data_IF_363390460127
#
_entry.id   IF_363390460127
#
_cell.length_a   1.000
_cell.length_b   1.000
_cell.length_c   1.000
_cell.angle_alpha   90.00
_cell.angle_beta   90.00
_cell.angle_gamma   90.00
#
_symmetry.space_group_name_H-M   'P 1'
#
loop_
_entity.id
_entity.type
_entity.pdbx_description
1 polymer ?
#
# COMPACT_ATOMS: atom_id res chain seq x y z
N UNK A 1 -28.13 -6.39 -1.71
CA UNK A 1 -28.32 -5.62 0.20
C UNK A 1 -26.25 -5.70 0.26
N UNK A 2 -26.28 -5.01 1.40
CA UNK A 2 -25.14 -4.91 1.58
C UNK A 2 -23.90 -5.82 2.45
N UNK A 3 -25.19 -6.63 3.27
CA UNK A 3 -24.59 -7.96 3.68
C UNK A 3 -24.29 -8.95 2.79
N UNK A 4 -25.23 -9.19 1.60
CA UNK A 4 -24.54 -9.71 0.20
C UNK A 4 -23.37 -9.51 -0.34
N UNK A 5 -23.25 -7.66 -0.02
CA UNK A 5 -22.14 -8.18 -1.20
C UNK A 5 -20.44 -8.08 -0.02
N UNK A 6 -20.28 -7.50 1.22
CA UNK A 6 -19.88 -8.06 2.30
C UNK A 6 -19.45 -9.85 2.20
N UNK A 7 -20.54 -10.37 2.06
CA UNK A 7 -20.43 -12.18 2.03
C UNK A 7 -19.58 -11.97 0.37
N UNK A 8 -19.78 -11.81 -0.62
CA UNK A 8 -18.75 -11.40 -2.20
C UNK A 8 -17.51 -11.04 -1.88
N UNK A 9 -17.46 -10.31 -1.24
CA UNK A 9 -16.15 -9.67 -0.44
C UNK A 9 -15.15 -10.60 0.47
N UNK A 10 -15.72 -11.00 1.31
CA UNK A 10 -14.99 -12.39 2.11
C UNK A 10 -14.48 -13.41 1.22
N UNK A 11 -15.68 -14.16 0.40
CA UNK A 11 -15.08 -14.93 -0.60
C UNK A 11 -14.02 -14.51 -1.64
N UNK A 12 -14.13 -13.53 -1.84
CA UNK A 12 -13.26 -12.76 -2.88
C UNK A 12 -11.97 -12.74 -2.33
N UNK A 13 -11.80 -12.51 -0.98
CA UNK A 13 -10.72 -12.33 0.11
C UNK A 13 -9.62 -13.83 0.15
N UNK A 14 -10.96 -14.75 0.12
CA UNK A 14 -10.45 -16.03 0.83
C UNK A 14 -9.82 -17.00 -0.46
N UNK A 15 -10.65 -16.21 -1.73
CA UNK A 15 -9.69 -17.51 -3.39
C UNK A 15 -8.62 -16.34 -3.68
N UNK A 16 -8.48 -15.29 -3.33
CA UNK A 16 -7.99 -14.03 -4.06
C UNK A 16 -6.11 -13.88 -3.35
N UNK A 17 -6.57 -14.44 -1.47
CA UNK A 17 -4.96 -13.89 -0.94
C UNK A 17 -3.84 -14.98 -1.76
N UNK A 18 -4.52 -16.25 -2.33
CA UNK A 18 -3.14 -17.15 -2.40
C UNK A 18 -2.64 -16.88 -4.49
N UNK A 19 -3.43 -15.93 -4.58
CA UNK A 19 -3.20 -15.50 -6.32
C UNK A 19 -1.61 -15.04 -6.08
N UNK A 20 -1.41 -13.90 -5.42
CA UNK A 20 -0.32 -13.54 -5.49
C UNK A 20 1.41 -14.26 -5.00
N UNK A 21 1.12 -14.95 -3.61
CA UNK A 21 2.36 -15.27 -3.49
C UNK A 21 2.70 -17.08 -4.07
N UNK A 22 1.97 -17.57 -4.77
CA UNK A 22 1.62 -18.75 -5.66
C UNK A 22 2.20 -18.13 -7.15
N UNK A 23 1.88 -17.17 -7.60
CA UNK A 23 2.49 -16.25 -8.94
C UNK A 23 3.76 -16.22 -8.46
N UNK A 24 4.57 -15.65 -7.68
CA UNK A 24 5.31 -15.57 -7.40
C UNK A 24 6.15 -16.33 -7.08
N UNK A 25 6.06 -17.55 -6.80
CA UNK A 25 6.72 -19.04 -6.33
C UNK A 25 6.66 -19.98 -7.50
N UNK A 26 5.66 -19.86 -8.33
CA UNK A 26 5.83 -20.66 -9.77
C UNK A 26 6.81 -19.80 -10.99
N UNK A 27 6.64 -18.62 -10.55
CA UNK A 27 7.56 -17.81 -11.42
C UNK A 27 8.93 -18.69 -11.21
N UNK A 28 9.19 -18.42 -9.57
CA UNK A 28 10.75 -18.54 -9.28
C UNK A 28 11.14 -20.52 -9.57
N UNK A 29 10.10 -21.48 -10.17
CA UNK A 29 10.36 -22.81 -10.14
C UNK A 29 10.42 -22.78 -11.46
N UNK A 30 9.43 -22.42 -12.62
CA UNK A 30 9.82 -22.34 -13.48
C UNK A 30 10.51 -21.88 -14.27
N UNK A 31 11.57 -20.51 -13.72
CA UNK A 31 12.77 -19.41 -14.30
C UNK A 31 13.86 -20.73 -13.55
N UNK A 32 14.75 -20.81 -14.58
CA UNK A 32 16.68 -21.00 -13.84
C UNK A 32 16.85 -20.06 -13.36
N UNK A 33 17.75 -20.33 -12.33
CA UNK A 33 18.11 -19.50 -11.38
C UNK A 33 18.88 -18.15 -12.15
N UNK A 34 19.56 -18.39 -12.74
CA UNK A 34 20.10 -17.29 -13.49
C UNK A 34 19.39 -16.08 -14.15
N UNK A 35 17.72 -16.27 -14.50
CA UNK A 35 16.97 -15.65 -14.87
C UNK A 35 15.89 -15.40 -14.40
N UNK A 36 15.97 -15.56 -13.11
CA UNK A 36 15.28 -15.61 -11.57
C UNK A 36 14.62 -13.97 -11.60
N UNK A 37 15.64 -13.49 -11.46
CA UNK A 37 15.78 -12.02 -11.21
C UNK A 37 15.21 -11.01 -12.30
N UNK A 38 15.34 -11.58 -13.74
CA UNK A 38 14.36 -10.97 -14.78
C UNK A 38 12.80 -11.46 -14.43
N UNK A 39 12.24 -12.57 -14.17
CA UNK A 39 11.17 -13.05 -13.88
C UNK A 39 10.57 -12.61 -12.65
N UNK A 40 11.64 -12.23 -11.68
CA UNK A 40 10.55 -11.76 -10.70
C UNK A 40 10.60 -9.63 -11.17
N UNK A 41 11.48 -9.89 -12.17
CA UNK A 41 11.42 -8.29 -12.57
C UNK A 41 9.71 -8.03 -13.70
N UNK A 42 9.67 -9.35 -14.43
CA UNK A 42 8.85 -8.92 -15.40
C UNK A 42 7.29 -9.36 -13.99
N UNK A 43 6.95 -10.06 -13.13
CA UNK A 43 5.98 -9.80 -12.27
C UNK A 43 6.01 -8.60 -11.57
N UNK A 44 6.86 -8.07 -10.82
CA UNK A 44 6.62 -6.90 -10.26
C UNK A 44 5.65 -5.38 -11.51
N UNK A 45 6.28 -5.84 -12.57
CA UNK A 45 5.67 -4.46 -13.48
C UNK A 45 4.80 -4.74 -14.16
N UNK A 46 3.71 -6.39 -13.78
CA UNK A 46 3.19 -6.91 -14.07
C UNK A 46 1.63 -6.24 -13.01
N UNK A 47 2.46 -6.41 -11.40
CA UNK A 47 2.04 -5.69 -10.19
C UNK A 47 1.75 -4.51 -10.07
N UNK A 48 2.90 -3.43 -10.80
CA UNK A 48 2.41 -2.10 -10.89
C UNK A 48 0.84 -1.71 -12.25
N UNK A 49 1.16 -2.81 -12.76
CA UNK A 49 -0.40 -2.15 -13.96
C UNK A 49 -1.60 -2.04 -13.05
N UNK A 50 -1.77 -3.10 -11.97
CA UNK A 50 -2.83 -2.73 -11.72
C UNK A 50 -3.19 -1.45 -10.30
N UNK A 51 -2.05 -1.00 -10.17
CA UNK A 51 -2.09 0.52 -9.63
C UNK A 51 -2.52 1.24 -10.41
N UNK A 52 -1.64 1.35 -11.72
CA UNK A 52 -1.52 2.24 -12.75
C UNK A 52 -2.82 2.24 -13.40
N UNK A 53 -3.57 0.83 -14.09
CA UNK A 53 -4.83 1.19 -14.53
C UNK A 53 -6.32 1.19 -14.30
N UNK A 54 -5.82 0.77 -12.41
CA UNK A 54 -6.89 0.75 -11.67
C UNK A 54 -8.04 1.42 -11.47
N UNK A 55 -7.13 2.70 -10.75
CA UNK A 55 -7.67 3.82 -10.64
C UNK A 55 -8.69 4.30 -11.93
N UNK A 56 -7.77 4.63 -13.28
CA UNK A 56 -8.27 5.09 -14.44
C UNK A 56 -9.32 4.61 -14.40
N UNK A 57 -9.51 3.03 -14.79
CA UNK A 57 -10.81 2.48 -15.31
C UNK A 57 -11.91 2.60 -14.40
N UNK A 58 -11.21 2.51 -13.11
CA UNK A 58 -12.21 2.68 -12.22
C UNK A 58 -13.33 3.82 -12.39
N UNK A 59 -12.46 5.17 -12.47
CA UNK A 59 -13.04 6.09 -12.32
C UNK A 59 -14.02 6.35 -13.39
N UNK A 60 -13.12 5.64 -14.49
CA UNK A 60 -13.91 6.09 -15.72
C UNK A 60 -15.45 5.43 -15.80
N UNK A 61 -15.17 3.98 -15.05
CA UNK A 61 -16.38 3.49 -15.04
C UNK A 61 -17.81 3.82 -14.21
N UNK A 62 -17.33 4.15 -13.00
CA UNK A 62 -18.01 4.33 -12.16
C UNK A 62 -18.95 5.89 -12.51
N UNK A 63 -18.43 6.75 -12.88
CA UNK A 63 -18.62 7.92 -13.63
C UNK A 63 -19.98 7.87 -14.72
N UNK A 64 -19.29 7.04 -15.87
CA UNK A 64 -20.25 6.88 -16.83
C UNK A 64 -20.79 5.93 -17.05
N UNK A 65 -20.55 4.76 -16.05
CA UNK A 65 -21.66 3.78 -15.98
C UNK A 65 -22.55 3.38 -14.79
N UNK A 66 -21.48 2.49 -13.86
CA UNK A 66 -22.11 2.69 -12.70
C UNK A 66 -21.34 1.87 -11.86
N UNK A 67 -21.26 2.10 -10.43
CA UNK A 67 -20.21 1.44 -9.94
C UNK A 67 -20.24 0.10 -9.57
N UNK A 68 -21.18 -1.05 -10.10
CA UNK A 68 -21.47 -2.43 -10.26
C UNK A 68 -20.30 -2.57 -11.50
N UNK A 69 -20.10 -1.80 -11.94
CA UNK A 69 -18.81 -2.31 -13.12
C UNK A 69 -17.53 -2.08 -12.62
N UNK A 70 -17.06 -1.90 -11.56
CA UNK A 70 -15.59 -1.96 -10.76
C UNK A 70 -15.67 -3.36 -10.75
N UNK A 71 -17.02 -4.58 -10.56
CA UNK A 71 -16.73 -5.81 -9.44
C UNK A 71 -16.58 -6.67 -11.45
N UNK A 72 -17.86 -6.19 -11.85
CA UNK A 72 -18.38 -7.01 -13.33
C UNK A 72 -16.81 -7.74 -14.36
N UNK A 73 -15.98 -6.23 -14.52
CA UNK A 73 -14.81 -6.49 -14.83
C UNK A 73 -13.85 -7.34 -14.66
N UNK A 74 -13.35 -8.03 -13.66
CA UNK A 74 -13.00 -8.89 -13.04
C UNK A 74 -13.35 -10.43 -13.56
N UNK A 75 -15.22 -9.92 -14.02
CA UNK A 75 -15.25 -11.48 -14.70
C UNK A 75 -14.81 -12.17 -16.10
N UNK A 76 -14.76 -11.07 -16.97
CA UNK A 76 -14.33 -11.72 -18.43
C UNK A 76 -12.79 -12.02 -17.92
N UNK A 77 -12.10 -11.66 -16.97
CA UNK A 77 -10.72 -11.54 -16.89
C UNK A 77 -10.27 -12.78 -16.28
N UNK A 78 -11.28 -13.03 -14.76
CA UNK A 78 -11.00 -14.36 -14.21
C UNK A 78 -11.43 -15.68 -14.95
N UNK A 79 -12.34 -15.52 -15.91
CA UNK A 79 -12.66 -16.94 -16.96
C UNK A 79 -11.52 -16.37 -18.16
N UNK A 80 -10.88 -16.29 -18.03
CA UNK A 80 -9.53 -15.92 -19.31
C UNK A 80 -8.31 -16.64 -17.89
N UNK A 81 -8.12 -16.38 -17.39
CA UNK A 81 -7.53 -16.41 -16.40
C UNK A 81 -7.58 -17.76 -16.00
N UNK A 82 -8.58 -18.62 -15.36
CA UNK A 82 -8.89 -19.83 -15.46
C UNK A 82 -8.88 -20.43 -16.58
N UNK A 83 -8.91 -20.33 -17.63
CA UNK A 83 -8.64 -21.17 -19.07
C UNK A 83 -7.26 -21.25 -19.42
N UNK A 84 -6.77 -20.16 -19.45
CA UNK A 84 -5.39 -20.30 -19.50
C UNK A 84 -4.64 -20.82 -18.44
N UNK A 85 -4.55 -20.33 -16.88
CA UNK A 85 -4.21 -21.46 -15.81
C UNK A 85 -4.67 -23.24 -16.58
N UNK A 86 -5.52 -23.53 -16.62
CA UNK A 86 -6.03 -25.12 -17.04
C UNK A 86 -4.63 -25.63 -17.41
N UNK A 87 -4.49 -24.53 -18.79
CA UNK A 87 -4.01 -25.73 -20.16
C UNK A 87 -2.17 -24.79 -19.48
N UNK A 88 -1.82 -24.12 -19.11
CA UNK A 88 -0.57 -23.76 -18.76
C UNK A 88 -0.08 -24.17 -17.54
N UNK A 89 -0.80 -24.74 -16.73
CA UNK A 89 0.26 -25.08 -15.13
C UNK A 89 0.36 -26.70 -15.54
N UNK A 90 -0.72 -27.25 -15.98
CA UNK A 90 -0.91 -28.71 -16.35
C UNK A 90 0.69 -29.38 -16.31
N UNK A 91 1.75 -28.64 -17.33
CA UNK A 91 3.03 -29.54 -17.08
C UNK A 91 3.82 -28.91 -16.12
N UNK A 92 3.33 -28.20 -15.06
CA UNK A 92 4.23 -27.93 -13.86
C UNK A 92 3.69 -28.13 -12.36
N UNK A 93 2.22 -29.01 -12.76
CA UNK A 93 2.26 -30.17 -11.63
C UNK A 93 3.30 -30.52 -10.56
N UNK A 94 3.44 -30.33 -9.26
CA UNK A 94 4.01 -31.45 -8.60
C UNK A 94 3.25 -32.07 -8.10
N UNK A 95 3.71 -33.40 -7.27
CA UNK A 95 2.95 -33.89 -6.66
C UNK A 95 2.70 -33.94 -5.35
N UNK A 96 0.96 -33.67 -5.43
CA UNK A 96 0.47 -33.20 -4.01
C UNK A 96 1.16 -33.78 -2.85
N UNK A 97 1.48 -33.58 -2.10
CA UNK A 97 2.18 -33.58 -0.59
C UNK A 97 0.81 -33.27 0.44
N UNK A 98 -0.21 -33.96 0.98
CA UNK A 98 -1.24 -33.48 1.91
C UNK A 98 -0.35 -33.08 3.34
N UNK A 99 -0.22 -32.27 3.65
CA UNK A 99 0.31 -31.91 5.01
C UNK A 99 -1.48 -31.41 5.83
N UNK A 100 -1.01 -31.43 7.39
CA UNK A 100 -2.16 -31.45 8.14
C UNK A 100 -2.33 -29.65 8.01
N UNK A 101 -3.68 -29.16 8.02
CA UNK A 101 -3.35 -27.38 8.25
C UNK A 101 -4.02 -27.65 9.31
N UNK A 102 -3.37 -26.29 10.23
CA UNK A 102 -3.14 -25.94 11.48
C UNK A 102 -4.69 -25.05 11.21
N UNK A 103 -5.27 -25.65 12.07
CA UNK A 103 -6.79 -24.70 11.99
C UNK A 103 -6.72 -23.98 13.34
N UNK A 104 -6.04 -24.11 14.64
CA UNK A 104 -5.98 -23.87 15.58
C UNK A 104 -5.20 -22.05 15.04
N UNK A 105 -3.90 -22.17 14.26
CA UNK A 105 -3.37 -21.03 13.94
C UNK A 105 -4.12 -20.29 12.99
N UNK A 106 -4.39 -20.87 12.04
CA UNK A 106 -5.46 -20.34 11.03
C UNK A 106 -6.89 -19.52 11.89
N UNK A 107 -7.57 -19.96 12.70
CA UNK A 107 -8.20 -19.77 13.48
C UNK A 107 -7.73 -18.04 14.20
N UNK A 108 -6.62 -18.11 15.24
CA UNK A 108 -5.82 -16.95 15.96
C UNK A 108 -5.92 -16.36 14.82
N UNK A 109 -5.39 -16.12 13.84
CA UNK A 109 -4.44 -15.55 12.67
C UNK A 109 -5.92 -14.59 11.94
N UNK A 110 -6.93 -15.70 11.46
CA UNK A 110 -8.42 -14.83 11.34
C UNK A 110 -8.73 -13.80 12.11
N UNK A 111 -8.94 -14.60 13.21
CA UNK A 111 -9.68 -13.45 14.63
C UNK A 111 -8.56 -12.03 15.14
N UNK A 112 -7.23 -12.44 15.30
CA UNK A 112 -6.73 -11.33 15.68
C UNK A 112 -6.73 -10.14 14.00
N UNK A 113 -6.42 -10.39 13.15
CA UNK A 113 -6.19 -9.52 12.24
C UNK A 113 -7.50 -8.83 11.46
N UNK A 114 -8.73 -9.81 11.67
CA UNK A 114 -9.99 -9.27 11.25
C UNK A 114 -10.68 -8.33 12.74
N UNK A 115 -10.31 -8.48 14.05
CA UNK A 115 -10.41 -7.75 15.01
C UNK A 115 -9.22 -6.29 14.93
N UNK A 116 -8.34 -6.61 14.34
CA UNK A 116 -7.29 -5.22 13.92
C UNK A 116 -8.07 -4.25 12.87
N UNK A 117 -8.36 -5.66 11.68
CA UNK A 117 -8.80 -4.58 10.39
C UNK A 117 -10.62 -4.07 11.02
N UNK A 118 -11.50 -4.49 12.31
CA UNK A 118 -12.90 -3.61 12.62
C UNK A 118 -12.33 -2.76 13.38
N UNK A 119 -10.97 -2.51 14.43
CA UNK A 119 -10.63 -1.41 14.72
C UNK A 119 -9.98 -0.35 13.93
N UNK A 120 -9.48 -0.36 13.05
CA UNK A 120 -8.67 0.39 12.00
C UNK A 120 -9.99 0.84 11.39
N UNK A 121 -11.21 0.24 10.86
CA UNK A 121 -12.13 1.04 9.70
C UNK A 121 -12.97 1.26 10.44
N UNK A 122 -13.19 0.86 11.96
CA UNK A 122 -14.38 1.77 12.70
C UNK A 122 -13.42 2.37 13.64
N UNK A 123 -12.87 2.32 14.12
CA UNK A 123 -12.22 3.24 15.15
C UNK A 123 -12.26 4.46 14.87
N UNK A 124 -12.13 5.33 13.84
CA UNK A 124 -12.24 6.93 13.62
C UNK A 124 -13.87 7.35 13.96
N UNK A 125 -14.78 6.54 13.46
CA UNK A 125 -16.27 6.89 13.61
C UNK A 125 -17.07 6.32 15.13
N UNK A 126 -16.40 5.41 15.83
CA UNK A 126 -16.37 5.23 17.18
C UNK A 126 -15.45 6.20 17.77
N UNK A 127 -14.60 7.15 17.74
CA UNK A 127 -13.71 7.82 19.17
C UNK A 127 -12.47 7.30 19.37
N UNK A 128 -12.15 6.05 18.74
CA UNK A 128 -11.23 5.53 19.06
C UNK A 128 -11.77 4.41 20.52
N UNK A 129 -10.65 4.49 21.32
CA UNK A 129 -10.70 3.88 22.77
C UNK A 129 -11.84 4.39 23.55
N UNK A 130 -12.49 5.13 23.04
CA UNK A 130 -13.31 5.31 23.92
C UNK A 130 -14.96 4.90 23.91
N UNK A 131 -14.99 3.85 22.50
CA UNK A 131 -15.75 2.85 22.33
C UNK A 131 -15.42 1.98 23.19
N UNK A 132 -16.59 1.34 23.84
CA UNK A 132 -16.04 -0.12 24.93
C UNK A 132 -15.87 -1.25 23.70
N UNK A 133 -16.76 -0.97 22.12
CA UNK A 133 -16.51 -1.79 21.25
C UNK A 133 -15.53 -2.29 20.71
N UNK A 134 -14.49 -0.78 20.33
CA UNK A 134 -13.40 -0.69 19.99
C UNK A 134 -12.45 -1.25 21.14
N UNK A 135 -12.33 -1.40 22.14
CA UNK A 135 -11.42 -1.68 23.25
C UNK A 135 -11.38 -2.58 23.50
N UNK A 136 -13.16 -3.88 23.03
CA UNK A 136 -12.94 -5.05 23.11
C UNK A 136 -12.43 -6.10 21.91
N UNK A 137 -12.79 -5.36 20.66
CA UNK A 137 -11.87 -5.66 19.00
C UNK A 137 -10.53 -5.49 20.11
N UNK A 138 -9.76 -4.54 20.34
CA UNK A 138 -8.36 -4.28 20.49
C UNK A 138 -7.63 -5.18 21.56
N UNK A 139 -8.39 -5.56 22.15
CA UNK A 139 -8.02 -6.42 23.27
C UNK A 139 -7.52 -7.82 23.18
N UNK A 140 -8.67 -8.18 22.34
CA UNK A 140 -9.23 -9.91 21.09
C UNK A 140 -7.82 -9.47 20.74
N UNK A 141 -7.65 -8.70 19.67
CA UNK A 141 -7.00 -8.84 18.26
C UNK A 141 -5.50 -8.93 19.05
N UNK A 142 -5.14 -8.20 20.31
CA UNK A 142 -3.87 -8.47 21.07
C UNK A 142 -4.11 -9.38 21.30
N UNK A 143 -4.46 -10.12 22.39
CA UNK A 143 -4.97 -11.63 22.55
C UNK A 143 -4.60 -12.41 22.15
N UNK A 144 -5.40 -12.54 21.02
CA UNK A 144 -5.38 -13.52 19.62
C UNK A 144 -4.20 -13.50 18.95
N UNK A 145 -2.99 -12.58 18.97
CA UNK A 145 -1.79 -12.07 18.03
C UNK A 145 -0.66 -12.28 19.16
N UNK A 146 -0.84 -12.79 20.22
CA UNK A 146 0.26 -13.23 21.12
C UNK A 146 -0.38 -14.89 21.39
N UNK A 147 -1.02 -15.15 21.47
CA UNK A 147 -1.44 -16.83 21.19
C UNK A 147 -1.27 -17.37 19.80
N UNK A 148 -1.12 -16.47 19.16
CA UNK A 148 -1.31 -16.93 17.71
C UNK A 148 0.43 -17.03 17.29
N UNK A 149 1.21 -15.98 18.24
CA UNK A 149 3.08 -16.15 17.94
C UNK A 149 3.58 -17.40 18.90
N UNK A 150 2.88 -17.44 20.07
CA UNK A 150 2.97 -18.55 20.92
C UNK A 150 3.10 -20.55 20.21
N UNK A 151 1.44 -20.12 19.60
CA UNK A 151 1.33 -21.40 18.98
C UNK A 151 2.07 -21.70 17.77
N UNK A 152 2.27 -20.27 16.94
CA UNK A 152 2.89 -20.89 15.67
C UNK A 152 4.57 -21.41 15.81
N UNK A 153 5.33 -20.77 17.02
CA UNK A 153 6.61 -20.93 17.36
C UNK A 153 6.74 -22.40 17.74
N UNK A 154 5.82 -23.26 18.13
CA UNK A 154 5.52 -23.97 18.92
C UNK A 154 5.17 -25.20 17.91
N UNK A 155 4.24 -24.81 16.81
CA UNK A 155 3.95 -26.26 15.81
C UNK A 155 5.11 -26.20 14.71
N UNK A 156 4.91 -27.66 14.24
CA UNK A 156 5.49 -28.74 13.37
C UNK A 156 5.46 -27.88 11.98
N UNK A 157 4.10 -27.83 11.89
CA UNK A 157 3.73 -27.46 10.37
C UNK A 157 2.51 -26.13 10.75
N UNK A 158 3.64 -25.11 10.96
CA UNK A 158 2.78 -24.00 11.09
C UNK A 158 2.12 -23.48 9.88
N UNK A 159 0.77 -22.31 10.22
CA UNK A 159 0.62 -21.71 9.31
C UNK A 159 1.61 -20.51 8.16
N UNK A 160 2.36 -20.10 9.63
CA UNK A 160 3.14 -18.58 8.99
C UNK A 160 4.50 -19.07 10.12
N UNK A 161 5.67 -19.00 8.85
CA UNK A 161 6.53 -19.92 9.95
C UNK A 161 7.48 -18.95 10.13
N UNK A 162 7.03 -18.59 11.51
CA UNK A 162 7.66 -16.94 11.88
C UNK A 162 9.11 -18.00 12.01
N UNK A 163 9.94 -18.67 12.31
CA UNK A 163 11.49 -19.36 12.04
C UNK A 163 12.10 -18.47 10.86
N UNK A 164 11.68 -17.80 9.96
CA UNK A 164 12.29 -16.90 8.89
C UNK A 164 12.72 -15.76 9.36
N UNK A 165 12.26 -15.03 10.33
CA UNK A 165 12.73 -14.17 10.99
C UNK A 165 14.09 -14.11 11.78
N UNK A 166 14.91 -15.31 12.09
CA UNK A 166 15.95 -16.10 12.43
C UNK A 166 16.92 -14.97 11.27
N UNK A 167 16.57 -14.94 9.70
CA UNK A 167 17.05 -14.32 8.90
C UNK A 167 17.46 -12.61 9.48
N UNK A 168 18.12 -11.94 9.75
CA UNK A 168 18.84 -10.91 9.97
C UNK A 168 18.54 -9.75 8.88
N UNK A 169 19.01 -10.49 7.49
CA UNK A 169 18.51 -10.28 5.94
C UNK A 169 16.79 -9.92 5.95
N UNK A 170 16.54 -10.96 6.26
CA UNK A 170 14.89 -11.06 5.62
C UNK A 170 14.22 -10.22 6.87
N UNK A 171 14.41 -9.94 8.50
CA UNK A 171 13.99 -9.38 8.81
C UNK A 171 13.87 -8.07 9.08
N UNK A 172 15.15 -7.15 9.01
CA UNK A 172 15.43 -6.09 8.16
C UNK A 172 15.07 -5.67 7.12
N UNK A 173 14.77 -6.03 5.03
CA UNK A 173 13.96 -6.03 4.67
C UNK A 173 12.65 -5.99 4.99
N UNK A 174 12.13 -6.86 5.20
CA UNK A 174 10.61 -7.04 5.35
C UNK A 174 10.27 -5.70 6.48
N UNK A 175 10.75 -5.36 7.09
CA UNK A 175 11.02 -4.10 8.17
C UNK A 175 10.59 -3.10 7.38
N UNK A 176 11.92 -2.62 6.57
CA UNK A 176 12.11 -1.58 5.43
C UNK A 176 10.70 -1.85 4.64
N UNK A 177 10.25 -2.89 3.85
CA UNK A 177 9.35 -2.76 3.06
C UNK A 177 7.85 -2.37 3.83
N UNK A 178 7.61 -3.07 4.94
CA UNK A 178 6.26 -2.46 5.81
C UNK A 178 6.70 -1.24 5.75
N UNK A 179 7.50 -0.31 6.50
CA UNK A 179 7.44 1.03 6.33
C UNK A 179 7.82 2.08 5.35
N UNK A 180 8.52 1.69 3.90
CA UNK A 180 8.47 2.20 2.60
C UNK A 180 7.01 2.02 2.20
N UNK A 181 6.20 0.78 2.12
CA UNK A 181 4.56 0.65 1.36
C UNK A 181 3.98 1.30 2.16
N UNK A 182 4.01 1.55 3.40
CA UNK A 182 3.16 2.28 4.77
C UNK A 182 3.18 4.00 4.11
N UNK A 183 4.28 4.41 4.45
CA UNK A 183 4.76 5.68 3.33
C UNK A 183 3.80 6.24 2.12
N UNK A 184 4.29 5.17 1.20
CA UNK A 184 3.92 5.10 -0.09
C UNK A 184 2.04 5.12 -0.34
N UNK A 185 1.89 4.50 0.05
CA UNK A 185 0.24 3.85 0.27
C UNK A 185 -0.03 5.24 1.02
N UNK A 186 -0.02 6.08 1.90
CA UNK A 186 -0.09 6.66 2.80
C UNK A 186 -0.64 7.97 1.57
N UNK A 187 -0.06 8.08 0.38
CA UNK A 187 0.27 9.14 -0.53
C UNK A 187 -0.94 9.09 -1.33
N UNK A 188 -0.95 8.08 -1.53
CA UNK A 188 -1.95 6.99 -2.50
C UNK A 188 -3.22 7.46 -2.53
N UNK A 189 -3.56 6.83 -1.05
CA UNK A 189 -5.08 6.94 -0.63
C UNK A 189 -5.78 8.43 -0.20
N UNK A 190 -4.86 9.05 0.07
CA UNK A 190 -4.96 10.72 0.84
C UNK A 190 -4.93 11.93 -0.52
N UNK A 191 -4.42 11.61 -1.36
CA UNK A 191 -3.99 12.20 -2.41
C UNK A 191 -5.59 12.72 -3.19
N UNK A 192 -6.08 11.57 -3.97
CA UNK A 192 -7.27 11.31 -4.77
C UNK A 192 -8.57 11.64 -3.75
N UNK A 193 -8.78 11.61 -2.42
CA UNK A 193 -9.45 11.75 -1.83
C UNK A 193 -9.92 13.17 -1.79
N UNK A 194 -8.32 13.71 -1.43
CA UNK A 194 -8.24 15.58 -1.64
C UNK A 194 -8.31 16.32 -2.94
N UNK A 195 -8.58 15.42 -4.04
CA UNK A 195 -8.44 16.02 -4.60
C UNK A 195 -10.20 15.99 -5.49
N UNK A 196 -10.76 15.44 -5.08
CA UNK A 196 -12.16 14.84 -5.28
C UNK A 196 -13.31 15.55 -4.29
N UNK A 197 -12.72 15.24 -2.97
CA UNK A 197 -13.12 15.69 -2.09
C UNK A 197 -13.59 17.57 -1.69
N UNK A 198 -12.21 18.25 -2.52
CA UNK A 198 -11.98 19.33 -1.79
C UNK A 198 -11.19 20.45 -3.29
N UNK A 199 -10.71 19.64 -3.98
CA UNK A 199 -10.69 20.52 -5.42
C UNK A 199 -11.56 20.14 -6.25
N UNK A 200 -12.64 19.16 -5.87
CA UNK A 200 -13.97 19.23 -7.28
C UNK A 200 -13.19 18.57 -8.16
N UNK A 201 -12.15 17.66 -8.25
CA UNK A 201 -12.12 16.95 -9.38
C UNK A 201 -12.82 15.64 -9.58
N UNK A 202 -13.43 15.39 -10.95
CA UNK A 202 -14.24 14.34 -11.35
C UNK A 202 -13.45 12.70 -10.75
N UNK A 203 -14.45 11.65 -10.72
CA UNK A 203 -13.43 10.68 -10.22
C UNK A 203 -12.34 9.77 -10.73
N UNK A 204 -12.83 10.29 -12.40
CA UNK A 204 -11.74 9.73 -13.74
C UNK A 204 -10.87 10.88 -13.86
N UNK A 205 -10.71 12.12 -13.43
CA UNK A 205 -9.61 13.02 -13.12
C UNK A 205 -8.50 12.83 -12.02
N UNK A 206 -8.80 12.35 -10.44
CA UNK A 206 -8.32 11.53 -9.73
C UNK A 206 -7.71 10.82 -10.08
N UNK A 207 -8.47 9.70 -10.73
CA UNK A 207 -8.14 8.40 -10.90
C UNK A 207 -6.63 8.41 -12.22
N UNK A 208 -6.96 8.98 -13.05
CA UNK A 208 -5.90 9.80 -13.92
C UNK A 208 -4.76 10.11 -13.51
N UNK A 209 -4.85 10.98 -12.77
CA UNK A 209 -3.76 11.81 -11.81
C UNK A 209 -2.76 10.63 -10.97
N UNK A 210 -3.85 9.64 -10.33
CA UNK A 210 -2.75 9.10 -9.97
C UNK A 210 -1.97 7.58 -10.45
N UNK A 211 -2.70 7.45 -11.64
CA UNK A 211 -2.03 6.36 -12.85
C UNK A 211 -0.71 7.35 -13.22
N UNK A 212 -0.44 8.17 -13.38
CA UNK A 212 1.13 9.13 -13.76
C UNK A 212 2.08 8.21 -12.75
N UNK A 213 2.16 7.75 -11.02
CA UNK A 213 2.58 7.63 -10.20
C UNK A 213 3.26 5.94 -11.01
N UNK A 214 2.07 5.25 -11.33
CA UNK A 214 2.45 3.47 -11.97
C UNK A 214 3.16 4.07 -13.78
N UNK A 215 2.85 5.21 -14.19
CA UNK A 215 3.31 5.08 -14.92
C UNK A 215 4.96 5.39 -15.12
N UNK A 216 5.01 6.19 -14.39
CA UNK A 216 6.53 6.80 -13.79
C UNK A 216 7.03 5.15 -13.50
N UNK A 217 7.05 4.63 -12.55
CA UNK A 217 7.80 3.09 -12.09
C UNK A 217 7.67 1.99 -13.29
N UNK A 218 6.66 2.80 -14.16
CA UNK A 218 6.87 1.35 -15.33
C UNK A 218 7.84 1.89 -16.31
N UNK A 219 8.48 3.12 -16.60
CA UNK A 219 9.18 3.63 -17.27
C UNK A 219 10.44 3.09 -16.53
N UNK A 220 11.08 3.20 -15.34
CA UNK A 220 12.02 2.39 -14.50
C UNK A 220 11.83 0.92 -14.23
N UNK A 221 11.04 0.75 -14.41
CA UNK A 221 11.38 -0.58 -14.25
C UNK A 221 12.62 -1.96 -15.36
N UNK A 222 12.91 -1.48 -16.18
CA UNK A 222 13.39 -1.84 -17.33
C UNK A 222 15.28 -1.41 -16.64
N UNK A 223 15.31 0.03 -16.19
CA UNK A 223 16.44 0.28 -15.67
C UNK A 223 16.92 -0.07 -14.23
N UNK A 224 15.83 -0.21 -13.09
CA UNK A 224 15.98 -1.00 -12.19
C UNK A 224 16.83 -2.37 -12.14
N UNK A 225 15.84 -3.14 -13.01
CA UNK A 225 16.16 -4.51 -13.24
C UNK A 225 17.94 -4.86 -13.59
N UNK A 226 17.92 -4.02 -14.52
CA UNK A 226 19.81 -3.73 -15.14
C UNK A 226 20.55 -3.25 -13.95
N UNK A 227 20.33 -2.22 -12.93
CA UNK A 227 20.74 -2.24 -12.44
C UNK A 227 21.50 -2.22 -11.20
N UNK A 228 19.93 -3.68 -10.92
CA UNK A 228 19.95 -4.46 -9.47
C UNK A 228 21.38 -5.63 -9.84
N UNK A 229 21.56 -5.82 -11.41
CA UNK A 229 22.59 -6.80 -11.70
C UNK A 229 24.28 -6.46 -11.54
N UNK A 230 24.05 -4.98 -11.18
CA UNK A 230 25.25 -4.49 -11.19
C UNK A 230 25.35 -3.61 -9.98
N UNK A 231 24.80 -3.33 -9.33
CA UNK A 231 25.01 -2.14 -7.72
C UNK A 231 24.39 -3.40 -6.84
N UNK A 232 24.69 -2.44 -5.49
CA UNK A 232 24.21 -2.87 -4.73
C UNK A 232 22.95 -2.57 -4.13
N UNK A 233 21.88 -4.15 -3.89
CA UNK A 233 20.25 -3.59 -4.05
C UNK A 233 20.08 -2.91 -2.80
N UNK A 234 20.90 -2.98 -1.69
CA UNK A 234 20.49 -1.79 -0.95
C UNK A 234 20.62 -0.13 -1.16
N UNK A 235 21.82 0.31 -1.94
CA UNK A 235 21.95 1.62 -2.88
C UNK A 235 20.59 1.64 -3.15
N UNK A 236 20.02 1.00 -4.38
CA UNK A 236 18.86 1.21 -5.06
C UNK A 236 17.35 1.22 -4.18
N UNK A 237 17.34 0.49 -3.29
CA UNK A 237 16.65 0.52 -1.97
C UNK A 237 16.47 2.10 -1.32
N UNK A 238 17.72 1.94 -0.63
CA UNK A 238 17.93 3.33 0.04
C UNK A 238 17.15 4.52 -1.45
N UNK A 239 18.02 4.70 -2.55
CA UNK A 239 17.93 5.76 -3.30
C UNK A 239 16.31 5.84 -3.71
N UNK A 240 15.97 4.29 -3.93
CA UNK A 240 14.68 4.71 -4.47
C UNK A 240 13.52 5.25 -3.38
N UNK A 241 13.50 4.73 -1.97
CA UNK A 241 12.93 5.60 -0.93
C UNK A 241 13.25 6.96 -0.59
N UNK A 242 14.32 7.22 -0.32
CA UNK A 242 14.63 8.85 -0.53
C UNK A 242 14.27 9.42 -1.43
N UNK A 243 14.52 9.10 -2.89
CA UNK A 243 13.32 9.73 -4.38
C UNK A 243 12.37 10.08 -4.02
N UNK A 244 11.09 8.87 -3.01
CA UNK A 244 9.92 9.26 -2.97
C UNK A 244 9.84 10.00 -1.82
N UNK A 245 10.47 9.98 -0.55
CA UNK A 245 10.07 11.04 0.78
C UNK A 245 10.74 12.07 -0.10
N UNK A 246 11.76 12.70 -0.83
CA UNK A 246 12.10 13.78 -1.53
C UNK A 246 10.80 14.01 -2.06
N UNK A 247 9.98 13.71 -3.41
CA UNK A 247 8.95 14.06 -3.74
C UNK A 247 7.77 14.14 -3.43
N UNK A 248 7.63 13.70 -2.12
CA UNK A 248 6.48 13.56 -0.86
C UNK A 248 6.90 14.77 -0.18
N UNK A 249 7.79 15.45 -0.12
CA UNK A 249 8.07 16.86 0.76
C UNK A 249 8.07 17.79 -0.21
N UNK A 250 8.48 17.22 -1.97
CA UNK A 250 8.10 19.02 -2.83
C UNK A 250 6.47 19.11 -2.93
N UNK A 251 5.26 17.87 -2.63
CA UNK A 251 3.66 18.30 -2.30
C UNK A 251 3.67 18.78 -1.19
N UNK A 252 4.34 19.35 -0.18
CA UNK A 252 4.47 20.11 0.66
C UNK A 252 4.06 21.96 0.15
N UNK A 253 4.73 22.04 -1.25
CA UNK A 253 4.17 23.18 -1.66
C UNK A 253 2.97 22.98 -1.97
N UNK A 254 1.67 22.05 -2.28
CA UNK A 254 0.49 22.28 -3.17
C UNK A 254 -0.03 23.44 -2.26
N UNK A 255 -1.03 23.99 -3.13
CA UNK A 255 -1.77 24.94 -2.86
C UNK A 255 -3.08 24.76 -2.91
N UNK A 256 -4.30 25.51 -3.04
CA UNK A 256 -5.67 24.70 -2.89
C UNK A 256 -5.96 25.09 -4.33
N UNK A 257 -5.27 25.87 -4.88
CA UNK A 257 -5.25 26.90 -6.48
C UNK A 257 -4.56 25.22 -7.73
N UNK A 258 -4.05 24.43 -6.92
CA UNK A 258 -2.78 23.70 -7.61
C UNK A 258 -3.87 23.21 -8.94
N UNK A 259 -3.28 22.88 -9.99
CA UNK A 259 -4.17 22.27 -11.47
C UNK A 259 -3.63 20.96 -11.92
N UNK A 260 -4.30 20.20 -12.47
CA UNK A 260 -4.72 18.94 -13.05
C UNK A 260 -2.73 18.45 -13.35
N UNK A 261 -2.06 19.01 -13.98
CA UNK A 261 -0.94 19.12 -14.47
C UNK A 261 0.06 18.91 -13.17
N UNK A 262 -0.20 20.19 -12.21
CA UNK A 262 1.07 19.89 -11.19
C UNK A 262 0.93 18.73 -10.33
N UNK A 263 -0.09 18.37 -10.38
CA UNK A 263 -0.61 17.40 -9.79
C UNK A 263 -0.15 15.86 -10.29
N UNK A 264 -0.41 15.72 -11.69
CA UNK A 264 -0.12 14.44 -12.12
C UNK A 264 1.37 14.83 -12.58
N UNK A 265 2.08 15.87 -12.69
CA UNK A 265 3.65 15.58 -13.07
C UNK A 265 4.36 15.29 -11.84
N UNK A 266 4.24 15.62 -10.47
CA UNK A 266 4.75 15.32 -9.47
C UNK A 266 4.32 13.76 -9.17
N UNK A 267 3.12 13.56 -9.85
CA UNK A 267 3.01 12.11 -9.37
C UNK A 267 3.85 11.25 -9.91
N UNK A 268 3.92 11.64 -11.58
CA UNK A 268 5.08 11.13 -12.57
C UNK A 268 6.29 10.82 -11.93
N UNK A 269 7.00 12.08 -11.39
CA UNK A 269 8.31 12.38 -10.99
C UNK A 269 8.48 10.76 -9.91
N UNK A 270 7.59 11.03 -8.76
CA UNK A 270 7.28 10.76 -7.99
C UNK A 270 7.78 8.57 -7.86
N UNK A 271 6.80 8.01 -8.77
CA UNK A 271 6.31 6.80 -9.61
C UNK A 271 8.05 6.28 -10.16
N UNK A 272 8.95 7.76 -10.95
CA UNK A 272 10.31 7.11 -11.28
C UNK A 272 11.10 6.66 -10.09
N UNK A 273 10.86 6.76 -8.81
CA UNK A 273 11.79 5.95 -7.80
C UNK A 273 10.78 4.64 -6.92
N UNK A 274 9.57 4.70 -7.49
CA UNK A 274 8.74 3.23 -6.63
C UNK A 274 9.43 2.20 -7.31
N UNK A 275 9.82 1.71 -8.32
CA UNK A 275 10.71 0.55 -9.09
C UNK A 275 12.06 0.15 -8.07
N UNK A 276 12.47 1.27 -7.62
CA UNK A 276 13.67 1.12 -7.07
C UNK A 276 13.65 0.59 -5.91
N UNK A 277 12.71 1.15 -5.15
CA UNK A 277 12.18 0.94 -3.95
C UNK A 277 11.56 -0.45 -4.24
N UNK A 278 10.78 -0.95 -5.00
CA UNK A 278 9.75 -1.90 -4.91
C UNK A 278 11.06 -3.64 -5.20
N UNK A 279 11.40 -3.39 -6.05
CA UNK A 279 11.75 -4.65 -6.95
C UNK A 279 13.69 -5.24 -6.36
N UNK A 280 14.32 -4.27 -5.47
CA UNK A 280 15.20 -4.82 -4.93
C UNK A 280 15.28 -5.60 -3.49
N UNK A 281 14.02 -4.69 -3.45
CA UNK A 281 13.41 -4.93 -2.01
C UNK A 281 12.48 -6.31 -1.43
N UNK A 282 11.81 -6.34 -2.49
CA UNK A 282 11.41 -7.76 -3.00
C UNK A 282 12.40 -8.92 -3.00
N UNK A 283 13.38 -8.67 -4.03
CA UNK A 283 14.92 -9.40 -4.18
C UNK A 283 14.98 -9.81 -2.99
N UNK A 284 16.19 -8.71 -2.01
CA UNK A 284 16.44 -9.18 -0.91
C UNK A 284 15.75 -9.85 -0.01
N UNK A 285 14.49 -9.20 0.37
CA UNK A 285 13.75 -10.34 1.13
C UNK A 285 13.67 -11.63 0.90
N UNK A 286 13.70 -12.28 -0.44
CA UNK A 286 13.54 -13.72 -0.64
C UNK A 286 15.07 -14.05 -0.89
N UNK A 287 16.05 -13.56 -1.15
CA UNK A 287 17.29 -13.89 -1.36
C UNK A 287 17.76 -14.00 0.00
N UNK A 288 17.43 -13.94 1.16
CA UNK A 288 18.13 -13.83 2.39
C UNK A 288 17.84 -15.29 2.93
N UNK A 289 16.80 -15.81 2.74
CA UNK A 289 16.61 -16.99 3.10
C UNK A 289 16.58 -18.60 2.54
N UNK A 290 16.94 -19.58 2.98
CA UNK A 290 17.04 -21.00 2.33
C UNK A 290 16.08 -21.21 1.55
N UNK A 291 15.83 -22.30 0.53
CA UNK A 291 15.58 -22.12 -0.75
C UNK A 291 14.14 -23.45 -0.37
N UNK A 292 14.00 -23.99 0.91
CA UNK A 292 13.26 -24.75 1.16
C UNK A 292 12.02 -23.83 2.02
N UNK A 293 12.49 -22.60 2.59
CA UNK A 293 11.78 -21.29 3.37
C UNK A 293 11.23 -20.14 2.12
N UNK A 294 11.74 -19.86 0.75
CA UNK A 294 11.18 -19.19 -0.05
C UNK A 294 10.04 -19.20 0.05
N UNK A 295 8.57 -19.79 -0.08
CA UNK A 295 7.24 -19.97 -0.37
C UNK A 295 6.45 -19.38 0.91
N UNK A 296 7.30 -19.73 2.38
CA UNK A 296 6.97 -18.81 3.88
C UNK A 296 7.18 -17.56 3.35
N UNK A 297 8.30 -17.42 3.43
CA UNK A 297 8.63 -15.81 3.36
C UNK A 297 7.99 -14.73 2.41
N UNK A 298 7.48 -15.44 1.32
CA UNK A 298 6.97 -14.35 -0.06
C UNK A 298 5.64 -14.41 0.81
N UNK A 299 5.06 -15.41 1.24
CA UNK A 299 3.54 -15.64 1.76
C UNK A 299 3.64 -14.32 3.16
N UNK A 300 4.98 -14.67 3.58
CA UNK A 300 4.94 -13.43 5.05
C UNK A 300 5.05 -12.17 4.43
N UNK A 301 5.78 -12.14 3.40
CA UNK A 301 6.17 -10.82 2.69
C UNK A 301 4.96 -10.16 2.57
N UNK A 302 3.87 -11.05 1.60
CA UNK A 302 2.59 -10.53 0.71
C UNK A 302 1.52 -10.03 2.44
N UNK A 303 1.44 -10.52 2.71
CA UNK A 303 0.84 -10.46 4.24
C UNK A 303 1.02 -9.32 5.47
N UNK A 304 2.68 -9.25 5.72
CA UNK A 304 3.54 -8.00 6.21
C UNK A 304 3.32 -6.56 5.41
N UNK A 305 3.26 -6.86 4.30
CA UNK A 305 2.96 -5.42 3.49
C UNK A 305 1.44 -5.37 3.37
N UNK A 306 0.09 -6.47 3.27
CA UNK A 306 -0.81 -6.12 3.08
C UNK A 306 -1.15 -5.17 4.92
N UNK A 307 -0.76 -5.83 5.62
CA UNK A 307 -1.25 -5.37 6.94
C UNK A 307 -0.60 -3.63 7.12
N UNK A 308 0.81 -3.62 6.61
CA UNK A 308 1.43 -2.50 7.40
C UNK A 308 0.68 -1.35 5.60
N UNK A 309 -0.10 -1.46 5.09
CA UNK A 309 -0.81 -0.96 3.78
C UNK A 309 -2.03 -0.28 4.41
N UNK A 310 -2.71 -1.52 5.28
CA UNK A 310 -3.82 -1.38 5.92
C UNK A 310 -4.14 -0.06 7.55
N UNK A 311 -3.16 -0.53 7.96
CA UNK A 311 -2.75 -0.10 9.32
C UNK A 311 -2.22 1.75 9.04
N UNK A 312 -1.01 1.79 7.94
CA UNK A 312 -0.53 3.00 7.28
C UNK A 312 -2.23 3.83 6.82
N UNK A 313 -3.15 3.23 6.11
CA UNK A 313 -4.26 4.10 5.32
C UNK A 313 -4.93 4.43 6.81
N UNK A 314 -5.36 3.62 7.28
CA UNK A 314 -5.83 4.30 8.57
C UNK A 314 -5.52 5.31 9.83
N UNK A 315 -4.72 4.74 9.68
CA UNK A 315 -3.33 5.64 10.70
C UNK A 315 -3.42 7.54 9.93
N UNK A 316 -2.95 7.63 8.72
CA UNK A 316 -2.97 8.19 7.84
C UNK A 316 -4.69 9.16 7.91
N UNK A 317 -5.43 8.34 7.72
CA UNK A 317 -6.46 9.35 7.57
C UNK A 317 -7.23 9.81 8.69
N UNK A 318 -6.65 8.72 9.86
CA UNK A 318 -7.40 9.47 11.26
C UNK A 318 -6.58 10.82 11.35
N UNK A 319 -5.35 10.41 11.32
CA UNK A 319 -3.92 11.96 11.43
C UNK A 319 -4.35 13.12 10.87
N UNK A 320 -4.78 12.82 9.45
CA UNK A 320 -5.70 14.34 8.62
C UNK A 320 -6.87 14.74 9.03
N UNK A 321 -7.54 13.85 9.37
CA UNK A 321 -9.22 14.02 10.34
C UNK A 321 -8.96 14.78 11.05
N UNK A 322 -7.84 14.89 12.14
CA UNK A 322 -7.59 15.63 14.07
C UNK A 322 -7.09 16.37 13.33
N UNK A 323 -5.66 16.58 12.18
CA UNK A 323 -5.17 17.82 11.73
C UNK A 323 -6.24 18.56 11.16
N UNK A 324 -6.73 18.04 10.37
CA UNK A 324 -7.74 19.11 9.87
C UNK A 324 -8.88 19.86 10.13
N UNK A 325 -9.51 19.29 12.26
CA UNK A 325 -9.83 19.83 13.07
C UNK A 325 -9.18 20.85 13.36
N UNK A 326 -8.35 20.45 14.12
CA UNK A 326 -6.93 21.33 15.13
C UNK A 326 -6.64 22.80 13.72
N UNK A 327 -6.56 22.85 12.57
CA UNK A 327 -5.90 23.81 11.54
C UNK A 327 -7.39 24.69 11.74
N UNK A 328 -8.62 23.79 11.81
CA UNK A 328 -9.95 24.34 11.14
C UNK A 328 -9.94 25.51 12.62
N UNK A 329 -9.48 25.09 13.53
CA UNK A 329 -9.62 25.80 15.02
C UNK A 329 -8.68 27.21 15.08
N UNK A 330 -7.39 26.94 14.56
CA UNK A 330 -6.64 28.15 14.13
C UNK A 330 -6.84 28.76 12.74
N UNK A 331 -7.42 28.35 12.10
CA UNK A 331 -7.73 29.44 10.55
C UNK A 331 -9.18 30.36 11.56
N UNK A 332 -10.01 29.36 12.28
CA UNK A 332 -10.95 30.36 12.59
C UNK A 332 -10.84 31.12 13.79
N UNK A 333 -9.77 31.44 14.56
CA UNK A 333 -9.47 32.03 15.26
C UNK A 333 -8.16 33.15 14.43
N UNK A 334 -7.37 32.81 13.52
CA UNK A 334 -6.47 33.72 12.98
C UNK A 334 -7.48 34.48 11.39
N UNK A 335 -8.42 34.36 11.41
CA UNK A 335 -9.37 35.01 10.20
C UNK A 335 -9.59 35.96 11.19
N UNK A 336 -10.12 37.70 10.64
CA UNK A 336 -10.82 38.50 10.86
C UNK A 336 -12.29 38.12 10.11
N UNK A 337 -12.93 37.46 11.04
CA UNK A 337 -14.39 37.37 10.45
C UNK A 337 -15.72 38.46 9.43
N UNK A 338 -15.14 39.56 10.85
CA UNK A 338 -15.88 40.54 10.56
C UNK A 338 -15.57 41.06 8.98
N UNK A 339 -14.32 41.60 8.78
CA UNK A 339 -13.92 42.56 7.88
C UNK A 339 -14.12 41.63 6.41
N UNK A 340 -14.15 40.55 6.26
CA UNK A 340 -14.47 39.92 4.88
C UNK A 340 -16.06 39.48 4.84
N UNK A 341 -16.17 39.05 6.14
CA UNK A 341 -18.04 39.60 6.19
C UNK A 341 -18.97 40.84 5.92
N UNK A 342 -17.97 41.64 5.99
CA UNK A 342 -18.43 42.98 5.20
C UNK A 342 -18.70 43.52 3.70
N UNK A 343 -17.47 42.76 3.67
CA UNK A 343 -17.16 42.87 2.06
C UNK A 343 -17.94 42.24 1.00
N UNK A 344 -17.94 41.16 1.72
CA UNK A 344 -18.78 40.43 0.77
C UNK A 344 -20.09 40.39 0.76
N UNK A 345 -20.73 41.07 1.97
CA UNK A 345 -22.10 41.60 2.34
C UNK A 345 -21.86 42.83 1.46
N UNK A 346 -21.52 43.52 1.60
CA UNK A 346 -21.63 45.11 0.63
C UNK A 346 -21.34 44.59 -1.28
N UNK A 347 -21.13 43.48 -1.78
CA UNK A 347 -20.85 43.33 -2.67
C UNK A 347 -22.98 42.14 -3.02
N UNK A 348 -23.52 42.34 -2.06
CA UNK A 348 -24.96 42.01 -2.13
C UNK A 348 -25.01 40.45 -1.60
N UNK A 349 -24.54 39.74 -1.44
CA UNK A 349 -24.54 38.19 -0.98
C UNK A 349 -25.22 38.13 0.10
N UNK A 350 -26.49 37.63 0.53
CA UNK A 350 -27.16 36.92 1.79
C UNK A 350 -25.94 36.72 3.09
N UNK A 351 -26.29 36.87 4.34
CA UNK A 351 -25.52 36.82 5.49
C UNK A 351 -25.63 35.32 5.56
N UNK A 352 -26.43 34.30 5.27
CA UNK A 352 -26.13 33.04 5.10
C UNK A 352 -25.34 32.13 4.13
N UNK A 353 -25.55 32.76 2.68
CA UNK A 353 -24.58 32.24 1.62
C UNK A 353 -23.00 33.01 2.31
N UNK A 354 -22.60 34.19 2.56
CA UNK A 354 -21.67 34.88 2.85
C UNK A 354 -20.53 33.29 4.39
N UNK A 355 -21.59 33.01 5.17
CA UNK A 355 -21.38 32.16 6.12
C UNK A 355 -20.99 30.62 5.61
N UNK A 356 -21.44 30.50 4.62
CA UNK A 356 -21.36 29.30 3.46
C UNK A 356 -20.06 29.19 2.88
N UNK A 357 -20.28 30.33 2.49
CA UNK A 357 -18.55 31.21 1.43
C UNK A 357 -17.18 30.66 2.36
N UNK A 358 -16.86 31.31 3.44
CA UNK A 358 -16.27 31.16 4.56
C UNK A 358 -16.07 30.03 5.16
N UNK A 359 -16.87 29.11 5.66
CA UNK A 359 -16.68 27.99 6.17
C UNK A 359 -16.04 27.28 5.48
N UNK A 360 -16.40 27.28 3.63
CA UNK A 360 -16.00 26.41 2.57
C UNK A 360 -14.75 26.84 2.49
N UNK A 361 -14.29 28.23 2.03
CA UNK A 361 -12.93 28.90 2.70
C UNK A 361 -12.32 27.73 3.30
N UNK A 362 -12.70 28.00 4.54
CA UNK A 362 -11.86 27.52 6.06
C UNK A 362 -11.38 25.75 5.75
N UNK A 363 -12.76 25.46 5.44
CA UNK A 363 -12.67 23.77 5.55
C UNK A 363 -11.65 23.49 4.49
N UNK A 364 -11.40 23.97 3.46
CA UNK A 364 -10.41 23.85 2.48
C UNK A 364 -9.31 24.28 2.23
N UNK A 365 -8.57 25.48 3.30
CA UNK A 365 -8.10 25.64 3.97
C UNK A 365 -6.96 24.80 4.90
N UNK A 366 -7.91 24.79 5.29
CA UNK A 366 -7.77 23.67 6.41
C UNK A 366 -7.48 21.90 6.55
N UNK A 367 -7.98 21.65 5.26
CA UNK A 367 -7.63 20.62 4.71
C UNK A 367 -6.68 19.86 3.78
N UNK A 368 -6.26 21.67 3.35
CA UNK A 368 -4.78 21.43 2.67
C UNK A 368 -3.84 21.30 3.46
N UNK A 369 -3.72 22.39 4.66
CA UNK A 369 -2.61 22.14 5.61
C UNK A 369 -2.79 20.40 6.79
N UNK A 370 -3.91 20.24 6.42
CA UNK A 370 -3.74 18.93 7.02
C UNK A 370 -2.90 17.82 6.45
N UNK A 371 -2.74 17.82 4.76
CA UNK A 371 -2.45 17.02 3.92
C UNK A 371 -0.98 17.69 4.00
N UNK A 372 -0.38 18.58 3.74
CA UNK A 372 1.04 19.15 4.38
C UNK A 372 1.43 18.18 5.56
N UNK A 373 0.91 18.56 6.59
CA UNK A 373 1.13 18.09 7.40
C UNK A 373 1.37 16.49 7.78
N UNK A 374 0.69 15.61 7.05
CA UNK A 374 0.81 14.20 6.69
C UNK A 374 2.05 13.85 5.66
N UNK A 375 2.17 14.31 4.54
CA UNK A 375 3.36 14.69 3.85
C UNK A 375 4.34 15.14 4.61
N UNK A 376 4.90 15.56 5.74
CA UNK A 376 5.82 15.76 6.06
C UNK A 376 6.36 14.56 6.99
N UNK A 377 4.96 14.02 7.81
CA UNK A 377 5.53 12.97 8.69
C UNK A 377 5.22 11.67 8.22
N UNK A 378 4.91 11.61 6.64
CA UNK A 378 5.31 10.55 5.79
C UNK A 378 6.58 10.15 5.03
N UNK A 379 7.22 11.65 4.77
CA UNK A 379 8.38 11.93 4.64
C UNK A 379 9.33 11.26 5.73
N UNK A 380 8.84 11.69 6.89
CA UNK A 380 10.07 11.10 8.27
C UNK A 380 10.22 10.01 7.64
N UNK A 381 8.88 8.89 7.80
CA UNK A 381 9.06 7.40 8.20
C UNK A 381 9.56 7.09 7.01
N UNK A 382 9.62 7.55 5.67
CA UNK A 382 10.31 7.15 4.81
C UNK A 382 11.75 7.11 4.34
N UNK A 383 12.18 8.16 5.16
CA UNK A 383 13.35 8.86 5.41
C UNK A 383 14.86 7.67 6.05
N UNK A 384 13.83 7.79 7.46
CA UNK A 384 13.76 6.49 8.76
C UNK A 384 13.84 4.92 7.72
N UNK A 385 13.21 4.79 6.93
CA UNK A 385 13.11 3.43 5.98
C UNK A 385 14.28 2.97 5.22
N UNK A 386 14.50 4.68 4.93
CA UNK A 386 15.65 3.94 3.88
C UNK A 386 16.98 4.35 4.45
N UNK A 387 17.33 4.72 6.06
CA UNK A 387 18.23 4.52 6.74
C UNK A 387 18.31 3.52 6.85
N UNK A 388 17.38 2.58 7.52
CA UNK A 388 16.71 1.23 8.02
C UNK A 388 17.87 0.42 7.44
N UNK A 389 17.89 0.26 5.96
CA UNK A 389 17.96 -0.49 4.90
C UNK A 389 19.72 -1.33 5.16
N UNK A 390 20.42 -0.08 5.39
CA UNK A 390 21.43 -0.24 6.03
C UNK A 390 22.01 -1.20 7.18
N UNK A 391 21.44 -1.48 8.13
CA UNK A 391 21.38 -3.02 8.73
C UNK A 391 21.35 -3.82 8.17
N UNK A 392 20.52 -4.11 6.78
CA UNK A 392 20.51 -5.47 6.45
C UNK A 392 22.25 -5.85 6.41
N UNK A 393 22.19 -7.11 5.83
CA UNK A 393 23.79 -7.68 5.69
C UNK A 393 23.87 -7.52 4.51
N UNK A 394 25.02 -7.68 3.85
CA UNK A 394 25.28 -7.06 2.82
C UNK A 394 25.37 -8.63 1.63
N UNK A 395 24.61 -8.64 0.69
CA UNK A 395 23.48 -9.92 -0.18
C UNK A 395 25.14 -10.67 -0.61
N UNK A 396 25.26 -11.49 -0.30
CA UNK A 396 26.53 -12.47 -0.83
C UNK A 396 26.45 -12.91 -2.47
N UNK A 397 27.42 -12.36 -3.15
CA UNK A 397 26.95 -12.87 -4.45
C UNK A 397 27.45 -13.88 -4.49
N UNK A 398 25.92 -14.52 -4.62
CA UNK A 398 25.82 -16.07 -5.04
C UNK A 398 25.79 -16.12 -6.87
N UNK A 399 27.62 -16.25 -7.14
CA UNK A 399 27.73 -16.35 -8.66
C UNK A 399 29.22 -16.19 -8.62
N UNK A 400 29.99 -17.32 -8.08
CA UNK A 400 31.27 -17.76 -8.70
C UNK A 400 31.54 -19.07 -8.40
N UNK A 401 31.06 -19.59 -9.50
CA UNK A 401 31.74 -21.40 -9.13
C UNK A 401 33.25 -20.83 -8.96
N UNK A 402 33.86 -21.80 -7.94
CA UNK A 402 35.06 -21.47 -8.57
C UNK A 402 35.57 -22.56 -9.01
N UNK A 403 36.20 -21.80 -10.83
CA UNK A 403 36.83 -22.78 -12.10
C UNK A 403 37.49 -23.81 -10.59
N UNK A 404 36.91 -24.93 -10.90
CA UNK A 404 37.81 -26.07 -10.32
C UNK A 404 39.45 -26.22 -11.11
N UNK A 405 40.41 -26.11 -10.94
CA UNK A 405 41.61 -27.10 -11.24
C UNK A 405 41.71 -28.01 -11.53
#
# INVERSE_FOLDING_TARGET
TMGMLVACRIGQGIFGAFLMPLSQTLLLKVFPPEKRNMALGMWAVTLLMGPALGPMIGGYLTENYSWHWIFLINVPVAILCIGVGIVLLKPVETDRQTQPIDFIGLSLLVLWVGCLQLVLDLGRNHDWFADPMIVALSITSFVCLLLFVIWELGEDHPIVDLRVFRHRGFSVSLTVLSLAFAGYFAGFVIVPQWQQAWLGFPATSAGLSSSFSATGALFTAPLAAFLMSRLDPRLLVSGGIAWIAATTLVRTTWTTDADFWTLSILQLVQGLGVTFMMLPLMSLTLNTVDDNEVASAAGLQSFMRTIATAVATSITLSYWADTQRLARSDAVGAMQPEAVQDSLTGLGFPPDQVRQILSNMVDLEATTLALIHTFWATSAILLFAAALIWLAPRPTRSGGMPLGH
#
